data_IF_274268667011
#
_entry.id   IF_274268667011
#
_cell.length_a   1.000
_cell.length_b   1.000
_cell.length_c   1.000
_cell.angle_alpha   90.00
_cell.angle_beta   90.00
_cell.angle_gamma   90.00
#
_symmetry.space_group_name_H-M   'P 1'
#
loop_
_entity.id
_entity.type
_entity.pdbx_description
1 polymer ?
#
# COMPACT_ATOMS: atom_id res chain seq x y z
N UNK A 1 -12.80 -39.45 -4.65
CA UNK A 1 -13.57 -38.61 -3.90
C UNK A 1 -13.01 -37.42 -4.18
N UNK A 2 -12.99 -36.81 -5.35
CA UNK A 2 -12.74 -35.28 -5.36
C UNK A 2 -13.41 -33.89 -4.58
N UNK A 3 -12.77 -33.55 -3.53
CA UNK A 3 -13.67 -32.92 -3.30
C UNK A 3 -13.27 -31.50 -3.67
N UNK A 4 -14.52 -30.90 -4.43
CA UNK A 4 -14.22 -29.85 -4.79
C UNK A 4 -14.17 -28.67 -3.69
N UNK A 5 -13.58 -27.87 -3.33
CA UNK A 5 -13.32 -26.61 -1.94
C UNK A 5 -13.62 -25.56 -2.77
N UNK A 6 -14.82 -25.21 -2.55
CA UNK A 6 -15.14 -23.75 -3.72
C UNK A 6 -14.97 -22.50 -2.97
N UNK A 7 -13.57 -22.57 -3.07
CA UNK A 7 -13.12 -21.22 -1.81
C UNK A 7 -13.49 -19.48 -2.76
N UNK A 8 -14.20 -19.35 -2.27
CA UNK A 8 -14.68 -17.47 -2.18
C UNK A 8 -13.41 -17.24 -1.93
N UNK A 9 -12.53 -16.49 -3.08
CA UNK A 9 -11.40 -15.67 -2.83
C UNK A 9 -11.76 -14.50 -2.84
N UNK A 10 -11.94 -13.54 -1.77
CA UNK A 10 -12.69 -12.17 -1.47
C UNK A 10 -11.66 -11.11 -2.45
N UNK A 11 -12.43 -10.53 -2.88
CA UNK A 11 -12.14 -9.57 -4.25
C UNK A 11 -11.37 -9.09 -3.52
N UNK A 12 -9.67 -8.68 -3.88
CA UNK A 12 -8.71 -8.07 -3.83
C UNK A 12 -9.36 -6.69 -4.37
N UNK A 13 -9.54 -5.62 -3.70
CA UNK A 13 -9.80 -4.38 -4.39
C UNK A 13 -8.22 -3.60 -4.41
N UNK A 14 -7.41 -3.88 -5.70
CA UNK A 14 -6.20 -3.64 -5.39
C UNK A 14 -6.66 -2.54 -6.83
N UNK A 15 -6.98 -1.18 -5.84
CA UNK A 15 -6.73 -0.33 -7.22
C UNK A 15 -5.58 0.21 -7.58
N UNK A 16 -4.48 -0.74 -8.58
CA UNK A 16 -4.40 0.05 -9.91
C UNK A 16 -4.71 1.45 -10.42
N UNK A 17 -4.55 2.81 -10.05
CA UNK A 17 -4.97 3.30 -11.07
C UNK A 17 -4.43 3.95 -12.34
N UNK A 18 -5.24 3.24 -13.22
CA UNK A 18 -4.98 3.27 -14.81
C UNK A 18 -4.90 4.38 -15.01
N UNK A 19 -4.34 5.20 -15.22
CA UNK A 19 -4.16 6.71 -15.81
C UNK A 19 -3.64 6.10 -17.28
N UNK A 20 -5.51 6.50 -17.80
CA UNK A 20 -5.57 6.27 -19.32
C UNK A 20 -5.92 7.67 -19.89
N UNK A 21 -4.24 7.70 -20.47
CA UNK A 21 -4.71 9.35 -21.40
C UNK A 21 -4.79 8.95 -22.63
N UNK A 22 -6.05 9.76 -22.90
CA UNK A 22 -6.91 9.96 -23.94
C UNK A 22 -6.06 10.58 -24.77
N UNK A 23 -5.41 10.36 -25.94
CA UNK A 23 -4.93 10.96 -27.10
C UNK A 23 -5.92 11.28 -27.71
N UNK A 24 -6.61 12.27 -27.72
CA UNK A 24 -7.05 12.80 -28.74
C UNK A 24 -6.24 12.95 -30.27
N UNK A 25 -6.84 12.72 -31.22
CA UNK A 25 -6.45 12.72 -32.49
C UNK A 25 -7.01 14.27 -33.60
N UNK A 26 -6.85 15.21 -33.45
CA UNK A 26 -7.82 16.00 -34.41
C UNK A 26 -7.14 16.73 -35.50
N UNK A 27 -6.83 16.80 -36.49
CA UNK A 27 -6.16 16.86 -37.68
C UNK A 27 -6.21 18.93 -38.24
N UNK A 28 -5.18 19.14 -38.91
CA UNK A 28 -5.00 20.27 -39.63
C UNK A 28 -5.18 21.71 -39.31
N UNK A 29 -4.53 22.91 -39.05
CA UNK A 29 -4.22 23.38 -40.45
C UNK A 29 -3.51 24.56 -39.97
N UNK A 30 -2.72 24.86 -40.79
CA UNK A 30 -1.34 26.06 -40.38
C UNK A 30 -1.60 27.12 -39.85
N UNK A 31 -0.70 27.82 -39.37
CA UNK A 31 0.03 29.04 -39.29
C UNK A 31 0.91 29.98 -38.44
N UNK A 32 2.21 29.05 -38.18
CA UNK A 32 3.50 30.63 -38.23
C UNK A 32 3.35 31.15 -36.58
N UNK A 33 4.27 30.77 -36.11
CA UNK A 33 5.35 32.23 -35.31
C UNK A 33 4.44 32.73 -34.05
N UNK A 34 5.20 31.90 -32.76
CA UNK A 34 6.25 32.87 -31.91
C UNK A 34 6.39 31.88 -30.85
N UNK A 35 7.84 32.25 -30.44
CA UNK A 35 8.83 31.46 -29.71
C UNK A 35 8.21 31.54 -28.01
N UNK A 36 7.97 31.29 -27.09
CA UNK A 36 7.84 31.08 -25.77
C UNK A 36 8.07 30.37 -25.13
N UNK A 37 9.36 30.00 -24.72
CA UNK A 37 9.93 28.75 -23.96
C UNK A 37 8.89 28.84 -22.36
N UNK A 38 8.49 28.05 -22.37
CA UNK A 38 7.65 28.05 -20.79
C UNK A 38 8.00 26.58 -20.89
N UNK A 39 8.88 26.07 -20.66
CA UNK A 39 9.39 25.75 -19.49
C UNK A 39 8.97 25.31 -18.03
N UNK A 40 7.85 25.27 -18.16
CA UNK A 40 6.96 24.24 -16.90
C UNK A 40 7.85 23.72 -16.27
N UNK A 41 8.83 24.06 -15.69
CA UNK A 41 9.33 23.33 -14.33
C UNK A 41 8.41 22.57 -13.79
N UNK A 42 7.89 21.81 -13.20
CA UNK A 42 7.31 21.12 -12.19
C UNK A 42 8.31 21.42 -11.06
N UNK A 43 8.15 22.28 -10.24
CA UNK A 43 8.61 22.52 -9.06
C UNK A 43 8.55 21.36 -7.85
N UNK A 44 9.39 20.34 -8.08
CA UNK A 44 9.05 19.10 -6.75
C UNK A 44 8.98 20.33 -5.34
N UNK A 45 8.02 19.99 -5.15
CA UNK A 45 7.28 20.96 -3.80
C UNK A 45 8.54 20.30 -2.73
N UNK A 46 9.02 21.37 -2.04
CA UNK A 46 10.00 20.65 -1.33
C UNK A 46 9.18 19.81 -0.03
N UNK A 47 9.86 19.10 0.65
CA UNK A 47 8.88 18.11 1.64
C UNK A 47 8.21 19.41 3.19
N UNK A 48 7.65 19.04 3.46
CA UNK A 48 6.71 20.26 4.30
C UNK A 48 7.87 20.08 5.68
N UNK A 49 8.19 21.39 6.32
CA UNK A 49 8.26 20.93 7.32
C UNK A 49 7.78 20.98 8.65
N UNK A 50 8.30 19.86 9.35
CA UNK A 50 7.66 19.02 10.38
C UNK A 50 8.36 19.30 12.16
N UNK A 51 7.25 19.90 13.00
CA UNK A 51 7.71 20.50 14.22
C UNK A 51 7.73 19.22 15.02
N UNK A 52 8.55 18.63 15.14
CA UNK A 52 8.55 17.22 16.34
C UNK A 52 9.57 17.76 17.84
N UNK A 53 9.29 19.52 18.01
CA UNK A 53 9.93 19.75 18.84
C UNK A 53 8.72 19.36 20.38
N UNK A 54 7.94 18.76 20.28
CA UNK A 54 6.44 18.24 21.05
C UNK A 54 6.16 19.87 21.73
N UNK A 55 6.34 20.69 21.48
CA UNK A 55 6.03 22.68 22.04
C UNK A 55 5.03 23.11 21.61
N UNK A 56 4.73 22.53 20.25
CA UNK A 56 3.60 22.79 19.99
C UNK A 56 2.04 23.01 20.68
N UNK A 57 0.92 23.30 20.41
CA UNK A 57 -0.47 22.88 20.92
C UNK A 57 -0.91 21.75 20.14
N UNK A 58 -0.95 20.65 21.30
CA UNK A 58 -1.08 19.52 21.44
C UNK A 58 -2.48 19.22 22.17
N UNK A 59 -3.73 18.64 21.76
CA UNK A 59 -4.44 17.99 22.41
C UNK A 59 -4.25 17.01 23.66
N UNK A 60 -5.11 17.04 24.88
CA UNK A 60 -4.76 15.96 26.12
C UNK A 60 -4.79 14.70 25.19
N UNK A 61 -4.17 13.49 25.51
CA UNK A 61 -4.25 12.15 25.23
C UNK A 61 -4.12 11.65 26.29
N UNK A 62 -5.34 10.34 26.81
CA UNK A 62 -5.37 9.48 27.29
C UNK A 62 -4.91 7.86 27.05
N UNK A 63 -4.51 7.03 27.74
CA UNK A 63 -4.59 5.60 27.02
C UNK A 63 -2.77 5.30 26.89
N UNK A 64 -2.29 3.99 27.02
CA UNK A 64 -1.45 4.02 26.68
C UNK A 64 -0.82 2.84 25.47
N UNK A 65 0.18 2.51 24.96
CA UNK A 65 0.75 1.51 23.30
C UNK A 65 -0.41 0.66 23.93
N UNK A 66 -0.96 0.40 22.66
CA UNK A 66 -2.18 -0.97 23.10
C UNK A 66 -3.34 -1.00 22.97
N UNK A 67 -3.60 0.52 24.11
CA UNK A 67 -4.98 0.49 24.76
C UNK A 67 -5.85 2.27 23.60
N UNK A 68 -7.10 1.50 23.76
CA UNK A 68 -7.73 2.66 22.70
C UNK A 68 -7.98 4.44 23.22
N UNK A 69 -6.78 4.96 22.73
CA UNK A 69 -6.44 6.44 23.11
C UNK A 69 -8.35 7.04 23.33
N UNK A 70 -8.03 8.25 24.11
CA UNK A 70 -9.10 9.49 24.42
C UNK A 70 -8.49 10.82 23.52
N UNK A 71 -8.97 10.93 22.29
CA UNK A 71 -8.47 12.26 22.38
C UNK A 71 -9.61 13.46 22.68
N UNK A 72 -8.61 14.66 23.17
CA UNK A 72 -9.53 15.47 24.06
C UNK A 72 -9.51 17.25 22.76
N UNK A 73 -10.44 17.20 22.58
CA UNK A 73 -10.46 19.36 22.20
C UNK A 73 -9.12 19.63 22.45
N UNK A 74 -8.26 20.46 21.27
CA UNK A 74 -7.59 20.72 21.14
C UNK A 74 -7.64 22.32 21.90
N UNK A 75 -6.74 22.93 22.36
CA UNK A 75 -6.65 24.33 23.31
C UNK A 75 -6.08 25.11 22.56
N UNK A 76 -6.70 26.67 22.61
CA UNK A 76 -6.05 27.75 21.78
C UNK A 76 -6.35 26.95 20.37
N UNK A 77 -5.24 28.02 19.54
CA UNK A 77 -5.02 27.79 17.97
C UNK A 77 -4.40 26.77 17.61
N UNK A 78 -4.70 26.22 16.54
CA UNK A 78 -4.67 24.65 16.04
C UNK A 78 -2.95 25.00 15.46
N UNK A 79 -1.94 24.08 15.32
CA UNK A 79 -0.49 24.47 14.95
C UNK A 79 -0.78 24.38 13.21
N UNK A 80 0.08 25.24 12.64
CA UNK A 80 0.10 25.53 11.25
C UNK A 80 1.15 25.16 10.19
N UNK A 81 1.93 23.90 11.14
CA UNK A 81 2.62 22.84 10.51
C UNK A 81 2.41 21.56 11.21
N UNK A 82 2.84 20.30 10.54
CA UNK A 82 2.74 19.20 11.12
C UNK A 82 3.38 18.75 12.06
N UNK A 83 3.07 18.34 12.99
CA UNK A 83 3.21 18.39 14.14
C UNK A 83 2.87 17.19 15.31
N UNK A 84 4.30 17.11 15.16
CA UNK A 84 4.39 15.51 16.03
C UNK A 84 4.88 15.38 17.75
N UNK A 85 4.13 14.84 17.89
CA UNK A 85 5.18 14.41 19.76
C UNK A 85 4.73 12.88 19.68
N UNK A 86 5.72 12.17 20.53
CA UNK A 86 6.25 10.68 20.72
C UNK A 86 5.31 10.54 21.90
N UNK A 87 4.72 10.11 22.83
CA UNK A 87 3.88 9.39 23.62
C UNK A 87 4.16 8.61 24.31
N UNK A 88 5.12 7.73 23.50
CA UNK A 88 5.56 6.19 23.78
C UNK A 88 6.26 5.80 23.10
N UNK A 89 8.20 5.68 23.88
CA UNK A 89 8.72 5.49 22.90
C UNK A 89 9.27 4.03 22.32
N UNK A 90 8.80 3.62 21.59
CA UNK A 90 9.20 2.43 20.41
C UNK A 90 11.11 2.33 20.67
N UNK A 91 11.58 0.61 20.54
CA UNK A 91 12.90 0.65 20.13
C UNK A 91 13.60 -0.17 18.80
N UNK A 92 12.26 -0.37 17.97
CA UNK A 92 12.44 -1.07 16.77
C UNK A 92 13.03 0.01 15.38
N UNK A 93 12.87 -0.25 14.37
CA UNK A 93 13.40 0.33 13.55
C UNK A 93 12.63 1.73 13.22
N UNK A 94 13.61 2.81 12.59
CA UNK A 94 12.92 4.24 12.77
C UNK A 94 12.06 3.96 11.05
N UNK A 95 11.04 4.14 11.10
CA UNK A 95 10.67 4.34 9.67
C UNK A 95 10.54 5.60 8.99
N UNK A 96 10.95 4.85 7.50
CA UNK A 96 10.99 6.25 6.16
C UNK A 96 9.29 6.59 5.02
N UNK A 97 9.68 7.22 4.41
CA UNK A 97 8.56 7.96 3.92
C UNK A 97 8.09 6.42 2.88
N UNK A 98 9.28 5.84 2.67
CA UNK A 98 8.72 4.66 1.66
C UNK A 98 8.11 3.88 2.63
N UNK A 99 8.18 3.51 3.36
CA UNK A 99 7.44 2.59 3.93
C UNK A 99 6.02 1.47 4.10
N UNK A 100 5.49 0.49 4.16
CA UNK A 100 4.40 0.08 4.30
C UNK A 100 4.26 -0.16 5.93
N UNK A 101 3.83 0.46 6.55
CA UNK A 101 3.30 0.46 8.05
C UNK A 101 1.89 -0.68 8.80
N UNK A 102 2.45 -1.33 9.85
CA UNK A 102 1.53 -1.85 10.59
C UNK A 102 0.79 -0.88 11.81
N UNK A 103 -0.45 -0.15 11.68
CA UNK A 103 -0.72 0.23 12.74
C UNK A 103 -1.88 0.17 13.59
N UNK A 104 -1.95 0.36 14.92
CA UNK A 104 -3.12 0.77 15.21
C UNK A 104 -3.25 2.86 15.53
N UNK A 105 -4.54 3.26 15.20
CA UNK A 105 -5.10 4.42 15.65
C UNK A 105 -6.14 4.93 15.81
N UNK A 106 -6.01 6.10 16.19
CA UNK A 106 -7.56 6.96 16.10
C UNK A 106 -7.17 8.50 15.31
N UNK A 107 -8.27 8.46 14.66
CA UNK A 107 -8.60 10.57 14.10
C UNK A 107 -9.48 10.96 14.88
N UNK A 108 -9.25 12.41 15.40
CA UNK A 108 -9.94 13.29 15.73
C UNK A 108 -9.82 14.67 14.90
N UNK A 109 -11.02 15.49 15.03
CA UNK A 109 -11.03 16.89 14.51
C UNK A 109 -10.21 17.85 15.64
N UNK A 110 -9.89 18.94 15.34
CA UNK A 110 -9.44 19.97 16.32
C UNK A 110 -10.29 19.68 17.50
N UNK A 111 -11.79 20.03 17.04
CA UNK A 111 -12.57 20.00 18.09
C UNK A 111 -12.83 19.04 18.70
N UNK A 112 -11.89 17.89 19.29
CA UNK A 112 -12.11 16.67 19.67
C UNK A 112 -13.48 15.53 19.25
N UNK A 113 -13.97 16.18 17.57
CA UNK A 113 -14.49 15.46 17.51
C UNK A 113 -14.06 13.61 16.25
N UNK A 114 -14.37 12.79 17.40
CA UNK A 114 -13.63 11.28 16.64
C UNK A 114 -14.60 11.15 15.45
N UNK A 115 -13.48 10.97 14.83
CA UNK A 115 -13.90 10.49 13.17
C UNK A 115 -13.57 8.96 12.71
N UNK A 116 -12.68 8.72 13.10
CA UNK A 116 -12.21 7.17 12.55
C UNK A 116 -11.29 6.71 13.92
N UNK A 117 -11.61 4.86 13.90
CA UNK A 117 -10.29 4.40 14.73
C UNK A 117 -10.22 3.02 14.23
N UNK A 118 -8.85 2.71 14.48
CA UNK A 118 -8.64 1.04 13.78
C UNK A 118 -9.26 0.15 15.73
N UNK A 119 -9.02 0.67 16.77
CA UNK A 119 -9.03 0.24 17.81
C UNK A 119 -10.62 -0.50 17.86
N UNK A 120 -11.45 0.32 17.27
CA UNK A 120 -12.96 0.09 17.37
C UNK A 120 -13.07 -1.60 17.16
N UNK A 121 -12.40 -1.48 15.68
CA UNK A 121 -12.53 -3.10 14.73
C UNK A 121 -11.95 -4.07 15.50
N UNK A 122 -10.58 -3.44 15.96
CA UNK A 122 -10.04 -4.99 17.01
C UNK A 122 -9.20 -5.32 16.23
N UNK A 123 -8.48 -4.30 14.99
CA UNK A 123 -7.94 -5.00 13.46
C UNK A 123 -6.89 -3.85 13.43
N UNK A 124 -5.48 -4.07 13.58
CA UNK A 124 -4.26 -3.40 12.38
C UNK A 124 -4.87 -3.04 11.27
N UNK A 125 -4.65 -1.48 10.99
CA UNK A 125 -4.59 -1.24 9.59
C UNK A 125 -3.24 -1.23 9.05
N UNK A 126 -2.79 -1.48 8.10
CA UNK A 126 -1.54 -1.11 6.89
C UNK A 126 -2.20 0.02 6.04
N UNK A 127 -0.71 0.70 5.85
CA UNK A 127 -0.81 1.87 4.88
C UNK A 127 0.78 2.08 4.06
N UNK A 128 0.66 2.41 2.68
CA UNK A 128 1.83 2.41 2.31
C UNK A 128 2.01 3.84 2.67
N UNK A 129 3.39 4.23 2.88
CA UNK A 129 3.17 5.71 3.77
C UNK A 129 3.24 6.93 2.01
N UNK A 130 3.72 6.26 0.67
CA UNK A 130 3.69 6.87 -0.69
C UNK A 130 2.33 7.25 -0.50
N UNK A 131 1.11 6.28 -0.13
CA UNK A 131 0.21 6.88 -0.95
C UNK A 131 -1.03 7.30 0.52
N UNK A 132 -0.71 7.71 1.34
CA UNK A 132 -1.54 8.68 2.64
C UNK A 132 -1.27 10.05 2.50
N UNK A 133 -1.76 10.84 3.27
CA UNK A 133 -1.97 12.32 3.09
C UNK A 133 -0.76 12.33 3.50
N UNK A 134 -0.22 13.85 3.42
CA UNK A 134 1.30 14.24 3.50
C UNK A 134 1.77 14.14 5.03
N UNK A 135 0.31 14.72 5.82
CA UNK A 135 0.49 14.77 7.18
C UNK A 135 0.98 13.30 7.46
N UNK A 136 0.99 12.12 7.24
CA UNK A 136 1.26 10.88 7.32
C UNK A 136 2.65 10.92 7.09
N UNK A 137 2.42 10.68 6.03
CA UNK A 137 3.91 10.49 5.02
C UNK A 137 5.71 11.09 5.96
N UNK A 138 5.21 12.54 6.34
CA UNK A 138 5.86 13.09 6.84
C UNK A 138 5.79 13.27 8.01
N UNK A 139 4.66 13.27 9.16
CA UNK A 139 4.60 12.99 10.81
C UNK A 139 5.36 11.78 10.74
N UNK A 140 4.89 10.61 10.42
CA UNK A 140 5.35 9.52 10.60
C UNK A 140 7.13 8.90 10.65
N UNK A 141 7.53 9.74 9.37
CA UNK A 141 8.71 9.59 9.30
C UNK A 141 10.02 9.35 10.14
N UNK A 142 11.05 8.96 10.78
CA UNK A 142 11.59 8.56 11.81
C UNK A 142 11.35 8.09 13.15
N UNK A 143 9.65 7.99 13.35
CA UNK A 143 9.17 7.15 14.27
C UNK A 143 9.60 6.00 14.37
N UNK A 144 9.62 5.09 15.52
CA UNK A 144 10.12 3.74 15.54
C UNK A 144 9.02 2.87 15.78
N UNK A 145 9.33 1.70 15.22
CA UNK A 145 8.41 0.22 15.53
C UNK A 145 8.46 0.46 17.31
N UNK A 146 7.06 0.46 17.51
CA UNK A 146 6.97 0.24 19.38
C UNK A 146 6.48 2.11 19.52
N UNK A 147 6.61 2.93 18.49
CA UNK A 147 6.32 4.38 19.21
C UNK A 147 4.69 4.21 18.85
N UNK A 148 4.21 5.39 20.63
CA UNK A 148 3.07 5.95 20.35
C UNK A 148 2.96 7.08 19.19
N UNK A 149 2.70 7.42 18.94
CA UNK A 149 2.78 9.51 18.51
C UNK A 149 1.65 9.67 17.94
N UNK A 150 1.72 11.25 18.91
CA UNK A 150 0.46 11.77 18.70
C UNK A 150 0.91 12.93 17.38
N UNK A 151 -0.07 13.01 15.92
CA UNK A 151 0.05 14.03 14.63
C UNK A 151 -0.93 15.22 14.74
N UNK A 152 -0.08 16.35 14.47
CA UNK A 152 -1.42 17.19 14.64
C UNK A 152 -1.16 17.65 13.26
N UNK A 153 -1.90 17.33 12.13
CA UNK A 153 -1.96 17.90 10.71
C UNK A 153 -2.64 18.54 10.25
N UNK A 154 -2.53 20.14 9.87
CA UNK A 154 -3.13 21.06 9.29
C UNK A 154 -4.16 20.80 7.82
N UNK A 155 -4.88 21.18 7.42
CA UNK A 155 -6.11 20.74 7.13
C UNK A 155 -5.30 20.70 5.33
N UNK A 156 -4.17 21.54 4.69
CA UNK A 156 -2.99 21.72 3.57
C UNK A 156 -2.36 20.55 3.15
N UNK A 157 -1.97 19.79 4.37
CA UNK A 157 -1.24 18.43 4.38
C UNK A 157 -2.26 17.38 4.91
N UNK A 158 -3.58 17.26 4.64
CA UNK A 158 -4.70 16.69 4.87
C UNK A 158 -5.50 16.63 3.93
N UNK A 159 -6.84 16.66 3.98
CA UNK A 159 -7.81 16.78 2.96
C UNK A 159 -8.13 17.90 2.27
N UNK A 160 -7.62 19.13 2.41
CA UNK A 160 -7.58 20.36 2.23
C UNK A 160 -8.93 21.22 2.46
N UNK A 161 -9.00 21.99 1.60
CA UNK A 161 -10.54 22.95 1.43
C UNK A 161 -11.74 22.31 1.37
N UNK A 162 -11.79 21.37 0.70
CA UNK A 162 -12.49 20.44 0.26
C UNK A 162 -13.02 19.49 0.95
N UNK A 163 -12.15 18.65 1.71
CA UNK A 163 -12.92 17.75 2.75
C UNK A 163 -12.89 16.17 2.09
N UNK A 164 -13.52 15.50 2.65
CA UNK A 164 -14.26 14.30 2.53
C UNK A 164 -15.20 13.79 2.86
N UNK A 165 -16.31 13.06 2.71
CA UNK A 165 -17.23 13.03 3.36
C UNK A 165 -17.81 12.44 4.93
N UNK A 166 -16.22 12.28 5.64
CA UNK A 166 -16.60 11.95 6.88
C UNK A 166 -15.81 13.32 7.60
N UNK A 167 -14.96 13.90 6.74
CA UNK A 167 -14.22 15.17 7.16
C UNK A 167 -14.53 16.79 6.37
N UNK A 168 -14.94 17.74 7.29
CA UNK A 168 -14.95 19.30 6.92
C UNK A 168 -14.57 19.29 5.80
N UNK A 169 -13.99 20.70 5.43
CA UNK A 169 -12.56 21.08 4.27
C UNK A 169 -12.42 22.09 4.88
N UNK A 170 -11.43 22.23 5.14
CA UNK A 170 -10.36 23.19 6.11
C UNK A 170 -9.62 22.65 7.68
N UNK A 171 -10.21 21.32 7.69
CA UNK A 171 -9.92 20.75 9.20
C UNK A 171 -9.00 20.56 9.73
N UNK A 172 -8.21 20.90 10.64
CA UNK A 172 -7.18 20.07 11.13
C UNK A 172 -7.19 18.45 11.56
N UNK A 173 -6.59 17.74 11.36
CA UNK A 173 -6.53 16.94 12.02
C UNK A 173 -5.92 16.24 13.29
N UNK A 174 -6.45 15.22 14.16
CA UNK A 174 -5.25 14.74 15.01
C UNK A 174 -5.53 12.82 15.17
N UNK A 175 -4.16 12.77 15.09
CA UNK A 175 -4.01 11.59 14.96
C UNK A 175 -3.30 10.82 16.11
N UNK A 176 -3.53 9.49 16.70
CA UNK A 176 -2.89 8.50 17.74
C UNK A 176 -2.55 7.67 16.78
N UNK A 177 -1.28 6.88 16.92
CA UNK A 177 -0.59 6.25 15.99
C UNK A 177 0.80 5.20 16.88
N UNK A 178 -0.07 4.11 17.04
CA UNK A 178 0.60 3.08 17.16
C UNK A 178 1.51 2.12 16.64
N UNK A 179 2.49 2.69 16.50
CA UNK A 179 3.69 1.78 15.03
C UNK A 179 3.83 0.23 15.54
N UNK A 180 3.08 -0.43 14.81
CA UNK A 180 2.99 -2.36 15.33
C UNK A 180 3.73 -2.87 14.45
N UNK A 181 4.10 -2.42 13.23
CA UNK A 181 5.51 -2.86 12.41
C UNK A 181 5.96 -2.53 11.12
N UNK A 182 6.76 -2.29 10.10
CA UNK A 182 7.15 -1.14 9.54
C UNK A 182 7.75 -2.52 8.14
N UNK A 183 7.84 -2.25 6.84
CA UNK A 183 7.85 -3.44 6.01
C UNK A 183 9.79 -2.96 5.85
N UNK A 184 10.12 -1.86 6.20
CA UNK A 184 12.30 -2.18 6.20
C UNK A 184 12.37 -3.03 7.29
N UNK A 185 11.63 -2.99 8.91
CA UNK A 185 12.51 -3.88 9.23
C UNK A 185 11.77 -5.14 9.27
N UNK A 186 10.86 -5.78 8.34
CA UNK A 186 10.39 -7.01 8.15
C UNK A 186 10.61 -7.27 6.66
N UNK A 187 11.28 -7.03 6.06
CA UNK A 187 12.17 -7.50 4.32
C UNK A 187 13.18 -8.22 5.05
N UNK A 188 12.72 -9.34 4.07
CA UNK A 188 14.18 -10.64 3.87
C UNK A 188 14.95 -9.90 3.16
N UNK A 189 16.42 -9.85 3.51
CA UNK A 189 17.83 -9.36 2.55
C UNK A 189 17.68 -10.35 1.12
N UNK A 190 18.21 -9.38 0.30
CA UNK A 190 18.50 -9.57 -0.86
C UNK A 190 19.22 -10.90 -1.19
N UNK A 191 19.87 -11.75 -0.27
CA UNK A 191 20.60 -13.20 -0.47
C UNK A 191 19.88 -14.33 0.24
N UNK A 192 18.68 -14.01 1.20
CA UNK A 192 17.64 -14.92 1.05
C UNK A 192 16.45 -14.84 0.05
N UNK A 193 16.38 -13.93 -0.91
CA UNK A 193 15.28 -13.97 -1.83
C UNK A 193 15.40 -14.14 -3.16
N UNK A 194 17.44 -14.28 -3.08
CA UNK A 194 18.05 -15.11 -4.19
C UNK A 194 17.95 -16.69 -4.35
N UNK A 195 17.52 -16.97 -3.18
CA UNK A 195 17.86 -18.55 -2.51
C UNK A 195 16.95 -19.49 -3.34
N UNK A 196 15.46 -19.08 -3.59
CA UNK A 196 14.43 -19.29 -3.94
C UNK A 196 14.70 -20.34 -5.62
N UNK A 197 13.61 -21.25 -5.15
CA UNK A 197 14.17 -22.81 -6.49
C UNK A 197 13.28 -22.53 -7.33
N UNK A 198 13.14 -22.90 -8.36
CA UNK A 198 11.97 -23.35 -9.04
C UNK A 198 11.36 -24.54 -8.57
N UNK A 199 9.62 -24.10 -8.67
CA UNK A 199 9.02 -25.70 -8.01
C UNK A 199 8.34 -26.67 -8.59
N UNK A 200 8.94 -26.54 -10.02
CA UNK A 200 8.27 -27.73 -10.57
C UNK A 200 7.29 -27.26 -11.33
N UNK A 201 6.52 -26.38 -10.59
CA UNK A 201 5.20 -25.82 -11.26
C UNK A 201 5.57 -24.86 -12.26
N UNK A 202 4.42 -24.77 -13.72
CA UNK A 202 4.81 -23.64 -14.35
C UNK A 202 3.38 -22.98 -14.35
N UNK A 203 3.64 -21.76 -14.59
CA UNK A 203 1.96 -20.70 -14.81
C UNK A 203 1.57 -21.39 -15.74
N UNK A 204 -0.20 -20.47 -15.38
CA UNK A 204 -1.13 -21.12 -16.66
C UNK A 204 -0.65 -20.88 -18.10
N UNK A 205 -1.39 -21.71 -19.20
CA UNK A 205 -1.39 -21.72 -20.11
C UNK A 205 -1.50 -20.47 -20.79
N UNK A 206 -0.61 -19.95 -21.64
CA UNK A 206 -0.26 -18.30 -22.35
C UNK A 206 -0.23 -16.94 -21.33
N UNK A 207 0.28 -17.54 -19.84
CA UNK A 207 1.05 -16.89 -19.70
C UNK A 207 2.82 -16.91 -19.37
N UNK A 208 3.66 -15.90 -19.15
CA UNK A 208 5.00 -16.38 -19.22
C UNK A 208 5.49 -15.21 -18.25
N UNK A 209 6.31 -15.57 -17.52
CA UNK A 209 6.99 -15.25 -16.42
C UNK A 209 8.32 -15.61 -16.35
N UNK A 210 9.17 -14.95 -16.48
CA UNK A 210 10.64 -14.65 -16.81
C UNK A 210 11.07 -14.22 -15.21
N UNK A 211 12.65 -14.27 -15.06
CA UNK A 211 13.25 -13.21 -13.83
C UNK A 211 13.69 -14.18 -12.72
N UNK A 212 14.84 -13.98 -12.30
CA UNK A 212 15.68 -14.77 -11.45
C UNK A 212 14.71 -14.75 -9.88
N UNK A 213 14.84 -15.38 -8.99
CA UNK A 213 14.59 -15.14 -7.46
C UNK A 213 14.63 -14.04 -6.97
N UNK A 214 14.15 -13.37 -6.02
CA UNK A 214 14.44 -11.61 -5.69
C UNK A 214 14.18 -10.38 -6.44
N UNK A 215 14.79 -11.04 -7.76
CA UNK A 215 14.46 -9.47 -9.15
C UNK A 215 13.24 -10.00 -9.27
N UNK A 216 12.97 -8.41 -10.08
CA UNK A 216 11.52 -7.74 -10.85
C UNK A 216 11.17 -8.76 -12.29
N UNK A 217 10.31 -9.94 -11.90
CA UNK A 217 9.95 -10.36 -12.75
C UNK A 217 9.58 -9.54 -14.18
N UNK A 218 9.28 -10.43 -15.50
CA UNK A 218 8.67 -9.79 -16.44
C UNK A 218 7.25 -10.75 -16.86
N UNK A 219 6.32 -10.20 -17.30
CA UNK A 219 4.66 -11.02 -17.13
C UNK A 219 4.68 -10.10 -18.83
N UNK A 220 3.78 -11.09 -19.55
CA UNK A 220 3.51 -11.38 -21.17
C UNK A 220 3.10 -12.14 -21.10
N UNK A 221 1.84 -12.10 -22.11
CA UNK A 221 0.93 -13.45 -22.33
C UNK A 221 1.42 -13.59 -23.84
N UNK A 222 1.03 -15.11 -24.61
CA UNK A 222 0.94 -15.48 -25.64
C UNK A 222 -0.31 -14.82 -26.42
N UNK A 223 0.29 -14.08 -27.75
CA UNK A 223 -0.94 -14.28 -28.58
C UNK A 223 -1.91 -15.04 -28.86
N UNK A 224 -2.95 -14.95 -28.77
CA UNK A 224 -4.28 -16.28 -29.30
C UNK A 224 -4.44 -17.13 -28.18
N UNK A 225 -3.53 -17.24 -27.00
CA UNK A 225 -4.13 -18.46 -26.13
C UNK A 225 -5.14 -17.97 -25.67
N UNK A 226 -5.79 -19.13 -25.36
CA UNK A 226 -7.15 -19.31 -24.76
C UNK A 226 -7.34 -19.06 -23.12
N UNK A 227 -8.55 -17.95 -22.52
CA UNK A 227 -8.22 -17.26 -21.28
C UNK A 227 -8.11 -18.49 -20.39
N UNK A 228 -7.30 -18.31 -19.71
CA UNK A 228 -7.57 -19.10 -18.21
C UNK A 228 -9.35 -19.20 -18.00
N UNK A 229 -9.61 -20.94 -17.62
CA UNK A 229 -11.00 -21.31 -17.00
C UNK A 229 -11.34 -20.83 -15.46
N UNK A 230 -10.82 -19.82 -15.02
CA UNK A 230 -10.85 -19.33 -13.78
C UNK A 230 -9.99 -19.38 -12.82
N UNK A 231 -10.29 -18.87 -11.57
CA UNK A 231 -9.44 -18.47 -10.67
C UNK A 231 -8.42 -19.56 -9.94
N UNK A 232 -7.30 -19.00 -10.21
CA UNK A 232 -5.83 -19.84 -9.60
C UNK A 232 -4.68 -18.92 -9.30
N UNK A 233 -4.12 -19.98 -8.30
CA UNK A 233 -2.84 -19.44 -7.66
C UNK A 233 -2.25 -20.72 -8.09
N UNK A 234 -0.92 -20.34 -8.42
CA UNK A 234 0.71 -21.22 -9.01
C UNK A 234 1.46 -20.32 -8.27
N UNK A 235 2.59 -21.32 -7.59
CA UNK A 235 3.81 -20.83 -6.83
C UNK A 235 4.89 -21.50 -8.05
N UNK A 236 5.51 -20.69 -8.36
CA UNK A 236 6.68 -20.96 -9.29
C UNK A 236 7.94 -21.15 -8.75
N UNK A 237 8.37 -19.85 -8.19
CA UNK A 237 9.62 -20.25 -7.53
C UNK A 237 9.01 -20.21 -5.53
N UNK A 238 9.81 -21.44 -4.94
CA UNK A 238 9.79 -21.52 -3.68
C UNK A 238 10.98 -20.79 -3.16
N UNK A 239 10.36 -20.45 -1.96
CA UNK A 239 11.17 -19.25 -1.21
C UNK A 239 11.99 -19.89 -0.54
N UNK A 240 13.12 -19.88 0.31
CA UNK A 240 13.87 -20.10 1.47
C UNK A 240 14.05 -19.70 2.63
N UNK A 241 13.03 -18.58 2.61
CA UNK A 241 12.53 -17.76 4.02
C UNK A 241 11.58 -17.94 4.95
N UNK A 242 10.67 -17.75 5.46
CA UNK A 242 10.56 -17.77 6.80
C UNK A 242 8.81 -18.36 6.13
N UNK A 243 8.27 -19.18 7.29
CA UNK A 243 7.35 -19.96 6.64
C UNK A 243 6.03 -18.84 6.92
N UNK A 244 4.99 -18.20 6.49
CA UNK A 244 4.34 -17.46 6.83
C UNK A 244 2.97 -18.37 7.67
N UNK A 245 2.79 -17.66 8.52
CA UNK A 245 1.38 -18.07 9.56
C UNK A 245 0.21 -17.50 9.48
N UNK A 246 -0.82 -18.21 9.56
CA UNK A 246 -2.32 -17.54 10.16
C UNK A 246 -2.19 -16.14 10.95
N UNK A 247 -3.05 -14.76 11.21
CA UNK A 247 -2.60 -13.77 10.94
C UNK A 247 -1.60 -13.00 11.20
N UNK A 248 -0.31 -13.25 10.07
CA UNK A 248 0.48 -12.85 9.53
C UNK A 248 0.17 -11.31 8.56
N UNK A 249 0.53 -10.84 8.35
CA UNK A 249 0.40 -9.33 6.76
C UNK A 249 1.74 -9.80 6.26
N UNK A 250 1.85 -10.16 4.93
CA UNK A 250 2.47 -10.88 3.78
C UNK A 250 2.83 -9.61 3.11
N UNK A 251 4.53 -9.32 3.03
CA UNK A 251 5.11 -8.05 2.26
C UNK A 251 5.19 -8.54 1.34
N UNK A 252 4.57 -8.00 -0.06
CA UNK A 252 4.78 -8.46 -1.22
C UNK A 252 5.18 -7.46 -2.19
N UNK A 253 5.67 -8.09 -3.57
CA UNK A 253 6.21 -6.95 -5.02
C UNK A 253 5.14 -7.63 -6.21
N UNK A 254 4.35 -6.27 -6.68
CA UNK A 254 3.77 -7.26 -7.72
C UNK A 254 3.88 -6.61 -8.94
N UNK A 255 3.81 -7.39 -10.24
CA UNK A 255 3.97 -7.28 -11.68
C UNK A 255 2.45 -7.48 -12.08
N UNK A 256 1.48 -7.02 -12.78
CA UNK A 256 0.36 -7.45 -13.13
C UNK A 256 -0.18 -7.16 -14.52
N UNK A 257 -1.02 -7.68 -15.03
CA UNK A 257 -2.00 -7.12 -16.42
C UNK A 257 -3.24 -7.35 -16.68
N UNK A 258 -4.07 -7.56 -17.67
CA UNK A 258 -4.77 -8.24 -17.77
C UNK A 258 -4.62 -9.53 -19.10
N UNK A 259 -5.13 -10.89 -18.69
CA UNK A 259 -4.38 -11.31 -19.92
C UNK A 259 -4.98 -11.15 -21.00
N UNK A 260 -4.05 -11.39 -22.23
CA UNK A 260 -4.17 -11.72 -23.32
C UNK A 260 -3.68 -9.92 -23.93
N UNK A 261 -3.60 -8.90 -23.16
CA UNK A 261 -3.52 -7.85 -23.53
C UNK A 261 -1.98 -7.25 -22.91
N UNK A 262 -0.73 -7.18 -23.56
CA UNK A 262 0.40 -6.83 -23.00
C UNK A 262 0.40 -5.50 -22.74
N UNK A 263 -0.30 -5.04 -23.41
CA UNK A 263 -0.40 -2.92 -22.95
C UNK A 263 -0.65 -2.82 -21.77
N UNK A 264 -1.01 -3.61 -21.00
CA UNK A 264 -1.65 -3.26 -19.60
C UNK A 264 -0.84 -3.75 -18.70
N UNK A 265 -0.07 -4.88 -19.07
CA UNK A 265 1.58 -5.29 -18.21
C UNK A 265 2.30 -3.90 -17.18
N UNK A 266 1.57 -3.46 -16.40
CA UNK A 266 2.49 -2.96 -14.80
C UNK A 266 3.25 -3.77 -14.05
N UNK A 267 3.89 -2.71 -13.44
CA UNK A 267 4.81 -2.96 -12.18
C UNK A 267 4.42 -2.33 -11.10
N UNK A 268 4.54 -2.60 -9.78
CA UNK A 268 4.38 -1.34 -8.71
C UNK A 268 6.03 -2.01 -8.15
N UNK A 269 6.89 -2.78 -8.29
CA UNK A 269 8.04 -3.29 -7.88
C UNK A 269 8.47 -2.06 -7.32
N UNK A 270 8.79 -1.03 -7.94
CA UNK A 270 10.03 0.36 -7.72
C UNK A 270 9.14 1.10 -6.59
N UNK A 271 7.77 0.64 -5.76
CA UNK A 271 6.86 1.28 -5.55
C UNK A 271 6.60 1.47 -3.89
N UNK A 272 8.17 0.27 -3.19
CA UNK A 272 8.15 -0.57 -2.28
C UNK A 272 7.15 -1.22 -1.88
N UNK A 273 7.61 -2.75 -0.61
CA UNK A 273 6.37 -3.69 -0.91
C UNK A 273 4.88 -3.37 -0.26
N UNK A 274 3.88 -3.63 -0.85
CA UNK A 274 2.63 -3.76 -0.26
C UNK A 274 2.35 -5.06 0.89
N UNK A 275 1.40 -4.70 1.71
CA UNK A 275 1.32 -5.88 2.70
C UNK A 275 -0.50 -6.17 2.43
N UNK A 276 -0.18 -7.26 2.72
CA UNK A 276 -1.95 -7.94 2.75
C UNK A 276 -2.17 -9.39 3.89
N UNK A 277 -3.20 -9.66 4.46
CA UNK A 277 -2.95 -10.08 5.47
C UNK A 277 -3.43 -12.11 5.03
N UNK A 278 -2.44 -12.78 5.51
CA UNK A 278 -2.11 -14.26 4.60
C UNK A 278 -2.96 -14.58 4.58
N UNK A 279 -4.31 -14.61 5.30
CA UNK A 279 -5.43 -15.48 5.49
C UNK A 279 -6.38 -15.04 4.03
N UNK A 280 -6.71 -13.94 3.93
CA UNK A 280 -7.04 -13.09 2.41
C UNK A 280 -6.78 -13.83 1.20
N UNK A 281 -5.55 -13.82 1.15
CA UNK A 281 -5.25 -14.46 0.20
C UNK A 281 -4.56 -15.64 0.18
N UNK A 282 -4.82 -16.84 0.85
CA UNK A 282 -4.49 -17.63 0.85
C UNK A 282 -2.82 -18.08 1.28
N UNK A 283 -2.42 -17.41 1.14
CA UNK A 283 -0.88 -17.41 1.56
C UNK A 283 -0.11 -18.03 2.87
N UNK A 284 -1.29 -18.51 4.00
CA UNK A 284 -0.91 -19.43 4.96
C UNK A 284 0.07 -20.65 4.54
N UNK A 285 0.87 -20.91 5.14
CA UNK A 285 1.57 -22.12 4.60
C UNK A 285 3.02 -21.82 3.53
N UNK A 286 3.05 -20.72 2.70
CA UNK A 286 4.14 -20.35 1.78
C UNK A 286 5.19 -19.54 2.39
N UNK A 287 6.22 -19.44 1.61
CA UNK A 287 7.51 -18.88 2.43
C UNK A 287 7.82 -17.65 1.55
N UNK A 288 8.45 -16.96 2.67
CA UNK A 288 9.45 -15.26 1.93
C UNK A 288 10.10 -15.81 0.98
N UNK A 289 10.06 -15.17 -0.26
CA UNK A 289 10.60 -15.54 -1.49
C UNK A 289 9.99 -16.69 -2.39
N UNK A 290 8.59 -16.65 -2.26
CA UNK A 290 8.24 -17.36 -3.15
C UNK A 290 7.73 -16.48 -4.20
N UNK A 291 7.62 -16.98 -5.53
CA UNK A 291 6.93 -16.10 -6.47
C UNK A 291 5.98 -16.89 -7.28
N UNK A 292 4.34 -16.37 -6.87
CA UNK A 292 3.35 -16.74 -7.04
C UNK A 292 2.46 -15.94 -7.77
N UNK A 293 2.02 -17.17 -8.86
CA UNK A 293 1.15 -16.08 -10.08
C UNK A 293 -0.16 -16.55 -9.89
N UNK A 294 -1.11 -15.58 -9.68
CA UNK A 294 -2.71 -15.46 -9.55
C UNK A 294 -3.50 -14.70 -10.79
N UNK A 295 -4.33 -15.23 -10.91
CA UNK A 295 -5.16 -15.12 -11.99
C UNK A 295 -6.32 -15.57 -11.57
N UNK A 296 -7.06 -13.96 -11.84
CA UNK A 296 -8.40 -13.86 -11.05
C UNK A 296 -9.69 -13.27 -11.98
N UNK A 297 -10.77 -13.96 -11.91
CA UNK A 297 -11.83 -12.91 -12.12
C UNK A 297 -12.35 -11.66 -11.80
N UNK A 298 -12.27 -10.69 -12.09
CA UNK A 298 -12.41 -9.19 -11.86
C UNK A 298 -13.93 -9.28 -11.45
N UNK A 299 -14.77 -10.18 -11.99
CA UNK A 299 -16.33 -9.40 -12.52
C UNK A 299 -16.77 -8.50 -13.18
N UNK A 300 -15.58 -7.76 -13.78
CA UNK A 300 -15.95 -6.24 -14.32
C UNK A 300 -16.55 -6.63 -15.29
N UNK A 301 -18.34 -6.49 -16.33
CA UNK A 301 -18.54 -6.75 -17.31
C UNK A 301 -17.62 -6.00 -18.33
N UNK A 302 -17.35 -7.09 -19.45
CA UNK A 302 -16.53 -6.34 -21.05
C UNK A 302 -18.17 -6.19 -21.86
N UNK A 303 -17.83 -5.45 -22.67
CA UNK A 303 -18.44 -5.54 -23.84
C UNK A 303 -18.91 -7.01 -24.60
N UNK A 304 -18.24 -7.50 -24.51
CA UNK A 304 -17.70 -8.87 -25.05
C UNK A 304 -18.58 -9.96 -24.09
N UNK A 305 -18.96 -9.84 -23.17
CA UNK A 305 -19.58 -10.97 -22.43
C UNK A 305 -18.99 -11.58 -21.28
N UNK A 306 -17.68 -12.08 -21.74
CA UNK A 306 -16.66 -12.44 -20.70
C UNK A 306 -15.89 -11.57 -20.02
N UNK A 307 -15.39 -11.48 -18.44
CA UNK A 307 -15.00 -11.12 -17.59
C UNK A 307 -13.32 -11.22 -18.15
N UNK A 308 -12.32 -10.07 -18.28
CA UNK A 308 -11.30 -10.03 -18.29
C UNK A 308 -11.23 -10.40 -16.89
N UNK A 309 -9.33 -11.34 -17.11
CA UNK A 309 -9.21 -12.25 -16.28
C UNK A 309 -7.64 -11.03 -16.14
N UNK A 310 -7.63 -11.05 -14.07
CA UNK A 310 -6.25 -10.38 -14.09
C UNK A 310 -5.43 -11.60 -14.07
N UNK A 311 -4.01 -10.84 -14.36
CA UNK A 311 -3.04 -11.83 -13.59
C UNK A 311 -2.19 -10.79 -12.96
N UNK A 312 -1.41 -11.35 -12.03
CA UNK A 312 -0.71 -10.90 -10.80
C UNK A 312 0.49 -11.62 -10.63
N UNK A 313 2.00 -11.48 -10.55
CA UNK A 313 2.50 -12.39 -10.29
C UNK A 313 3.31 -11.23 -9.16
N UNK A 314 3.34 -12.02 -7.74
CA UNK A 314 3.91 -11.18 -6.71
C UNK A 314 5.28 -12.19 -5.96
N UNK A 315 5.55 -11.38 -5.44
CA UNK A 315 7.14 -12.04 -4.65
C UNK A 315 7.37 -11.65 -3.55
N UNK A 316 6.78 -12.79 -2.57
CA UNK A 316 6.37 -12.49 -0.80
C UNK A 316 8.11 -12.00 -0.30
N UNK A 317 8.19 -10.96 -0.28
CA UNK A 317 9.22 -10.47 0.18
C UNK A 317 9.82 -10.36 1.87
N UNK A 318 8.53 -10.55 2.60
CA UNK A 318 8.75 -10.09 3.80
C UNK A 318 7.51 -10.93 4.45
N UNK A 319 7.57 -10.44 5.70
CA UNK A 319 5.91 -10.62 6.79
C UNK A 319 6.45 -9.52 7.57
N UNK A 320 5.50 -9.05 8.41
CA UNK A 320 4.99 -8.05 9.17
C UNK A 320 4.34 -9.12 10.03
N UNK A 321 4.48 -9.07 11.41
CA UNK A 321 3.86 -9.43 13.12
C UNK A 321 3.68 -7.98 13.79
N UNK A 322 2.57 -8.31 14.47
CA UNK A 322 2.22 -7.01 15.40
C UNK A 322 3.03 -7.86 16.95
N UNK A 323 3.73 -7.08 17.22
CA UNK A 323 4.40 -6.94 18.65
C UNK A 323 3.63 -7.15 19.68
#
# INVERSE_FOLDING_TARGET
>A
MKKTVGARIGALALSMALVASLAACSSADSAQSASSDQSSAQSASAAPEVDRSGKANFPDVTGGFGEDPEISAGKGDAPTKISVKTLNEGKGEALTTTDTVMVNYELALWDGTKVESSFETGKPATFSLQQVIPGWTYGLEGAHVGDRVEIVVPSEFGYGDQGNSSIPGGSTLVFVVDVLASSSGSQADAQTLSKGQPSGETAPEGIVVEGEAGKEPTLSFTEGAAAPAGDSRTTIINGAGDEIKAGDYVLYRAVGGVFGDNATVSSAWQQGPLAVPADQVELVGAHVGDRVVFVMDTGAAAESGASPMTVMVIDLVGVMRAQ
#
